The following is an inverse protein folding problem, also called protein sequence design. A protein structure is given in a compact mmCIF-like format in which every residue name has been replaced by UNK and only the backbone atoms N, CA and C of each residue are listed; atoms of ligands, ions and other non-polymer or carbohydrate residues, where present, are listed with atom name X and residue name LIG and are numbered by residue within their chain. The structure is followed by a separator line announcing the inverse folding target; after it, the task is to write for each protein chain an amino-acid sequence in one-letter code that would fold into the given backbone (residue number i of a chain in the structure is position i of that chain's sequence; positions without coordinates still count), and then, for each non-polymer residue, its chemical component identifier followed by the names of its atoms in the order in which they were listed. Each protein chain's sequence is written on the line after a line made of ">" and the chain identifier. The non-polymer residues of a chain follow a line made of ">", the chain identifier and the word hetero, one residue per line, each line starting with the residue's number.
data_IF_853281149948
#
_entry.id   IF_853281149948
#
_cell.length_a   1.000
_cell.length_b   1.000
_cell.length_c   1.000
_cell.angle_alpha   90.00
_cell.angle_beta   90.00
_cell.angle_gamma   90.00
#
_symmetry.space_group_name_H-M   'P 1'
#
loop_
_entity.id
_entity.type
_entity.pdbx_description
1 polymer ?
#
# COMPACT_ATOMS: atom_id res chain seq x y z
N UNK A 1 11.07 -7.01 -13.09
CA UNK A 1 9.72 -6.63 -13.88
C UNK A 1 8.67 -7.02 -13.31
N UNK A 2 7.76 -6.80 -12.34
CA UNK A 2 6.58 -7.49 -11.32
C UNK A 2 5.18 -7.08 -12.15
N UNK A 3 4.98 -6.79 -13.46
CA UNK A 3 3.62 -6.57 -13.99
C UNK A 3 3.64 -5.09 -14.32
N UNK A 4 3.09 -4.28 -13.53
CA UNK A 4 3.39 -2.99 -13.53
C UNK A 4 4.37 -2.29 -13.15
N UNK A 5 5.80 -2.79 -13.29
CA UNK A 5 7.07 -2.14 -13.12
C UNK A 5 7.16 -1.60 -12.26
N UNK A 6 6.67 -2.29 -11.11
CA UNK A 6 7.43 -1.94 -9.73
C UNK A 6 8.76 -1.52 -9.66
N UNK A 7 9.51 -0.89 -9.37
CA UNK A 7 10.68 -0.91 -8.96
C UNK A 7 11.01 -2.02 -7.84
N UNK A 8 11.97 -3.08 -8.29
CA UNK A 8 12.55 -4.20 -7.61
C UNK A 8 13.36 -3.92 -6.90
N UNK A 9 13.62 -2.94 -6.58
CA UNK A 9 15.08 -2.15 -5.84
C UNK A 9 14.56 -0.68 -5.29
N UNK A 10 15.45 -0.22 -4.47
CA UNK A 10 15.24 -0.76 -2.43
C UNK A 10 14.24 -0.07 -1.96
N UNK A 11 13.37 1.14 -2.25
CA UNK A 11 12.40 1.68 -2.03
C UNK A 11 11.15 0.92 -1.44
N UNK A 12 10.97 -0.24 -2.20
CA UNK A 12 9.61 -1.34 -1.99
C UNK A 12 9.63 -1.72 -0.55
N UNK A 13 10.86 -2.11 -0.30
CA UNK A 13 11.18 -2.75 1.42
C UNK A 13 11.49 -1.51 2.25
N UNK A 14 12.09 -0.45 1.81
CA UNK A 14 12.20 0.90 3.04
C UNK A 14 11.12 0.66 4.42
N UNK A 15 9.68 0.70 3.98
CA UNK A 15 8.33 0.31 4.74
C UNK A 15 8.95 -0.58 5.16
N UNK A 16 8.58 -2.09 4.86
CA UNK A 16 8.90 -2.98 5.39
C UNK A 16 10.01 -2.89 6.20
N UNK A 17 11.05 -2.72 6.29
CA UNK A 17 12.16 -2.68 7.41
C UNK A 17 11.46 -1.44 8.76
N UNK A 18 11.40 -0.64 8.50
CA UNK A 18 10.56 0.27 9.63
C UNK A 18 9.70 -0.70 10.42
N UNK A 19 8.65 -0.72 9.30
CA UNK A 19 7.53 -1.88 10.26
C UNK A 19 7.99 -2.83 11.07
N UNK A 20 9.00 -4.16 10.47
CA UNK A 20 9.84 -5.29 11.49
C UNK A 20 10.28 -4.56 12.54
N UNK A 21 11.14 -3.55 12.59
CA UNK A 21 11.98 -2.56 13.72
C UNK A 21 10.96 -2.67 14.43
N UNK A 22 10.10 -1.78 14.34
CA UNK A 22 8.88 -1.90 15.71
C UNK A 22 8.66 -2.72 16.02
N UNK A 23 8.03 -3.61 14.83
CA UNK A 23 7.47 -5.16 15.71
C UNK A 23 8.18 -5.72 16.74
N UNK A 24 9.88 -5.62 16.21
CA UNK A 24 10.38 -6.61 16.90
C UNK A 24 11.41 -5.97 18.22
N UNK A 25 11.03 -4.78 18.58
CA UNK A 25 11.62 -3.75 19.44
C UNK A 25 11.34 -4.41 20.89
N UNK A 26 9.94 -5.32 21.05
CA UNK A 26 9.61 -6.16 22.44
C UNK A 26 11.22 -7.12 22.52
N UNK A 27 11.90 -7.21 22.07
CA UNK A 27 12.92 -8.02 22.01
C UNK A 27 14.23 -7.50 22.56
N UNK A 28 14.52 -6.42 21.83
CA UNK A 28 15.11 -5.42 22.26
C UNK A 28 15.21 -4.94 23.75
N UNK A 29 16.17 -3.14 24.03
CA UNK A 29 15.82 -2.52 24.98
C UNK A 29 14.78 -1.55 24.96
N UNK A 30 14.61 -1.06 24.05
CA UNK A 30 13.47 0.00 23.42
C UNK A 30 11.98 -0.79 23.89
N UNK A 31 11.09 -0.54 24.70
CA UNK A 31 10.06 -0.65 24.84
C UNK A 31 9.42 0.16 24.68
N UNK A 32 8.10 -0.34 23.62
CA UNK A 32 6.73 0.94 23.10
C UNK A 32 5.71 0.96 23.92
N UNK A 33 5.11 1.74 24.55
CA UNK A 33 4.09 1.87 25.53
C UNK A 33 2.77 1.27 24.76
N UNK A 34 1.84 0.29 25.45
CA UNK A 34 0.67 0.03 24.74
C UNK A 34 0.84 -1.07 23.73
N UNK A 35 2.04 -1.96 24.00
CA UNK A 35 2.66 -2.43 22.76
C UNK A 35 1.91 -4.35 23.16
N UNK A 36 1.74 -4.71 21.74
CA UNK A 36 0.84 -5.96 21.82
C UNK A 36 1.62 -6.47 20.26
N UNK A 37 1.65 -7.89 20.45
CA UNK A 37 2.21 -8.58 19.51
C UNK A 37 0.95 -8.92 18.20
N UNK A 38 1.79 -8.58 17.23
CA UNK A 38 0.79 -8.09 16.07
C UNK A 38 1.68 -9.48 14.49
N UNK A 39 0.88 -8.93 13.52
CA UNK A 39 1.53 -9.58 12.25
C UNK A 39 1.57 -8.31 11.97
N UNK A 40 3.02 -8.33 11.41
CA UNK A 40 3.46 -6.93 10.28
C UNK A 40 2.01 -7.04 9.10
N UNK A 41 1.02 -5.77 8.91
CA UNK A 41 0.43 -6.12 8.02
C UNK A 41 0.83 -6.02 6.43
N UNK A 42 0.16 -6.56 5.51
CA UNK A 42 1.15 -6.53 3.92
C UNK A 42 1.27 -5.11 3.34
N UNK A 43 2.10 -5.56 2.54
CA UNK A 43 2.59 -4.06 1.64
C UNK A 43 1.11 -3.64 0.76
N UNK A 44 0.89 -2.29 0.69
CA UNK A 44 -0.02 -1.23 0.09
C UNK A 44 0.27 -0.25 -0.54
N UNK A 45 0.03 -0.22 -2.03
CA UNK A 45 0.45 0.93 -3.18
C UNK A 45 -1.05 1.64 -3.43
N UNK A 46 -0.38 3.07 -2.93
CA UNK A 46 -1.32 3.91 -3.31
C UNK A 46 -0.68 4.42 -4.96
N UNK A 47 -1.39 4.32 -5.82
CA UNK A 47 -1.28 4.64 -7.46
C UNK A 47 -2.18 5.89 -8.02
N UNK A 48 -1.34 6.51 -8.71
CA UNK A 48 -1.80 8.24 -9.63
C UNK A 48 -0.77 8.70 -10.12
N UNK A 49 -1.73 9.13 -11.34
CA UNK A 49 -1.42 9.75 -12.86
C UNK A 49 -1.82 10.84 -12.67
N UNK A 50 -0.98 11.60 -12.30
CA UNK A 50 -1.07 13.50 -12.64
C UNK A 50 -1.53 13.35 -14.20
N UNK A 51 -2.91 14.32 -13.96
CA UNK A 51 -3.84 14.98 -15.13
C UNK A 51 -4.82 13.67 -16.04
N UNK A 52 -4.46 12.00 -15.06
CA UNK A 52 -5.71 11.35 -15.13
C UNK A 52 -7.10 11.51 -14.23
N UNK A 53 -7.82 11.58 -15.10
CA UNK A 53 -9.47 10.95 -14.03
C UNK A 53 -9.62 9.22 -13.82
N UNK A 54 -8.59 8.61 -12.94
CA UNK A 54 -8.55 7.42 -13.04
C UNK A 54 -6.87 6.66 -12.71
N UNK A 55 -7.01 5.68 -13.59
CA UNK A 55 -6.03 4.96 -13.68
C UNK A 55 -5.95 4.41 -15.25
N UNK A 56 -5.29 4.87 -16.20
CA UNK A 56 -4.40 4.75 -17.21
C UNK A 56 -3.75 3.37 -17.06
N UNK A 57 -3.95 2.23 -16.89
CA UNK A 57 -3.04 0.91 -17.39
C UNK A 57 -2.01 1.16 -18.55
N UNK A 58 -2.56 1.64 -20.07
CA UNK A 58 -1.90 1.93 -20.99
C UNK A 58 -1.15 2.65 -21.33
N UNK A 59 -0.57 3.41 -19.81
CA UNK A 59 0.33 4.25 -20.04
C UNK A 59 1.12 4.03 -18.68
N UNK A 60 1.63 3.11 -18.75
CA UNK A 60 2.32 2.40 -17.03
C UNK A 60 3.64 3.40 -16.51
N UNK A 61 4.33 4.53 -17.83
CA UNK A 61 5.57 5.47 -17.61
C UNK A 61 4.92 6.10 -16.70
N UNK A 62 3.78 7.06 -17.05
CA UNK A 62 3.34 8.03 -15.94
C UNK A 62 3.01 7.83 -14.28
N UNK A 63 2.87 6.72 -14.02
CA UNK A 63 2.75 6.18 -12.71
C UNK A 63 3.48 6.60 -11.50
N UNK A 64 2.83 7.31 -10.87
CA UNK A 64 3.53 7.22 -9.39
C UNK A 64 3.07 6.57 -8.01
N UNK A 65 4.26 5.82 -7.72
CA UNK A 65 3.68 5.02 -6.78
C UNK A 65 4.08 5.40 -5.35
N UNK A 66 3.02 5.22 -4.34
CA UNK A 66 3.33 5.08 -2.77
C UNK A 66 3.30 4.14 -2.21
N UNK A 67 4.69 3.35 -1.88
CA UNK A 67 4.46 2.17 -1.10
C UNK A 67 3.91 2.64 0.36
N UNK A 68 3.50 1.90 1.19
CA UNK A 68 3.05 1.69 2.75
C UNK A 68 2.78 0.60 3.33
N UNK A 69 2.72 0.65 4.55
CA UNK A 69 2.64 -0.36 5.42
C UNK A 69 1.77 0.09 6.26
N UNK A 70 0.62 -0.31 7.02
CA UNK A 70 0.20 0.47 7.95
C UNK A 70 0.52 -0.12 9.31
N UNK A 71 0.51 1.16 10.62
CA UNK A 71 1.50 0.51 11.87
C UNK A 71 -0.14 0.61 12.75
N UNK A 72 0.23 -0.32 13.95
CA UNK A 72 -0.69 -0.33 14.67
C UNK A 72 -1.17 0.72 15.68
N UNK A 73 -1.95 1.01 16.12
CA UNK A 73 -2.30 2.61 16.93
C UNK A 73 -1.32 3.21 18.11
N UNK A 74 -0.35 2.08 18.52
CA UNK A 74 0.65 2.73 19.33
C UNK A 74 2.13 2.98 18.95
N UNK A 75 1.97 2.76 17.87
CA UNK A 75 3.00 3.85 17.37
C UNK A 75 2.81 5.44 17.05
N UNK A 76 3.54 5.69 17.85
CA UNK A 76 4.06 7.32 18.03
C UNK A 76 4.45 7.84 16.64
N UNK A 77 4.75 9.05 16.57
CA UNK A 77 5.73 9.72 15.78
C UNK A 77 7.38 9.64 16.06
N UNK A 78 7.14 9.62 17.52
CA UNK A 78 8.76 9.43 17.97
C UNK A 78 9.39 7.83 17.91
N UNK A 79 8.19 6.74 18.41
CA UNK A 79 8.53 5.24 18.16
C UNK A 79 9.19 4.82 16.50
N UNK A 80 8.39 5.93 15.83
CA UNK A 80 9.04 6.09 14.33
C UNK A 80 10.30 6.54 14.11
N UNK A 81 10.31 7.53 14.26
CA UNK A 81 11.63 7.83 14.64
C UNK A 81 12.79 6.90 15.30
N UNK A 82 12.30 7.08 16.34
CA UNK A 82 13.58 5.75 16.59
C UNK A 82 13.69 4.86 15.61
N UNK A 83 12.42 4.08 15.25
CA UNK A 83 13.00 3.08 14.38
C UNK A 83 13.76 3.15 13.13
N UNK A 84 13.49 4.85 12.53
CA UNK A 84 14.01 4.99 11.31
C UNK A 84 15.84 4.80 11.79
N UNK A 85 15.82 5.45 12.74
CA UNK A 85 17.44 5.52 13.04
C UNK A 85 18.46 3.88 13.59
N UNK A 86 17.18 3.26 14.19
CA UNK A 86 18.08 1.92 14.90
C UNK A 86 17.97 0.83 13.19
N UNK A 87 16.89 0.99 12.23
CA UNK A 87 16.91 0.58 11.02
C UNK A 87 18.39 0.30 10.43
N UNK A 88 18.46 2.31 10.47
CA UNK A 88 19.38 2.97 9.73
C UNK A 88 20.92 2.54 10.13
N UNK A 89 20.97 2.42 11.42
CA UNK A 89 22.52 1.85 12.14
C UNK A 89 22.48 0.25 11.98
N UNK A 90 21.20 -0.68 11.60
CA UNK A 90 21.16 -1.75 11.92
C UNK A 90 21.55 -2.53 10.32
N UNK A 91 21.17 -1.57 9.18
CA UNK A 91 20.83 -1.87 7.83
C UNK A 91 21.91 -1.56 7.06
N UNK A 92 23.01 -0.15 7.66
CA UNK A 92 24.04 0.47 7.23
C UNK A 92 23.11 0.99 5.69
N UNK A 93 21.73 1.74 5.54
CA UNK A 93 21.02 1.94 4.61
C UNK A 93 20.18 3.32 5.21
N UNK A 94 19.96 4.12 4.21
CA UNK A 94 19.22 5.44 4.61
C UNK A 94 18.21 5.54 4.16
N UNK A 95 17.00 5.35 5.23
CA UNK A 95 15.79 5.51 5.12
C UNK A 95 14.91 6.98 5.42
N UNK A 96 15.77 8.17 5.23
CA UNK A 96 15.12 9.47 5.51
C UNK A 96 14.15 9.73 4.34
N UNK A 97 13.94 8.46 3.66
CA UNK A 97 12.79 9.08 2.39
C UNK A 97 11.20 8.51 3.16
N UNK A 98 11.52 7.42 4.03
CA UNK A 98 10.02 6.96 4.49
C UNK A 98 9.43 8.37 5.79
N UNK A 99 8.31 7.76 5.73
CA UNK A 99 7.57 8.90 6.14
C UNK A 99 6.39 8.47 7.09
N UNK A 100 6.23 8.63 8.07
CA UNK A 100 5.37 8.53 9.30
C UNK A 100 3.97 9.58 8.98
N UNK A 101 2.76 9.35 8.41
CA UNK A 101 1.56 9.69 7.85
C UNK A 101 0.33 9.38 8.39
N UNK A 102 -0.81 10.05 8.45
CA UNK A 102 -2.13 9.13 8.42
C UNK A 102 -2.96 9.65 7.23
N UNK A 103 -3.56 8.60 6.49
CA UNK A 103 -4.50 8.39 5.53
C UNK A 103 -5.81 8.34 5.89
N UNK A 104 -6.53 8.98 5.21
CA UNK A 104 -8.28 8.59 5.27
C UNK A 104 -8.80 8.44 3.92
N UNK A 105 -8.55 7.70 3.70
CA UNK A 105 -9.61 7.48 1.87
C UNK A 105 -10.94 7.43 2.32
N UNK A 106 -11.59 8.10 3.53
CA UNK A 106 -13.22 8.17 2.96
C UNK A 106 -13.52 7.07 2.19
N UNK A 107 -15.33 7.08 1.90
CA UNK A 107 -16.00 5.97 0.99
C UNK A 107 -15.01 5.45 -0.24
N UNK A 108 -15.04 4.14 -0.01
CA UNK A 108 -14.11 3.35 -1.33
C UNK A 108 -15.19 2.15 -1.35
N UNK A 109 -15.28 1.49 -3.06
CA UNK A 109 -15.64 0.29 -3.04
C UNK A 109 -14.44 -0.58 -3.43
N UNK A 110 -14.44 -1.67 -2.99
CA UNK A 110 -13.22 -3.28 -3.04
C UNK A 110 -13.47 -4.13 -3.41
N UNK A 111 -12.44 -5.09 -4.21
CA UNK A 111 -12.80 -6.54 -3.86
C UNK A 111 -11.54 -7.48 -4.31
N UNK A 112 -11.46 -8.15 -4.14
CA UNK A 112 -10.35 -9.03 -4.22
C UNK A 112 -10.35 -9.64 -5.37
N UNK A 113 -8.98 -9.49 -5.79
CA UNK A 113 -8.71 -9.73 -7.57
C UNK A 113 -7.41 -11.00 -7.17
N UNK A 114 -7.99 -12.35 -7.86
CA UNK A 114 -7.59 -13.55 -8.04
C UNK A 114 -6.51 -13.70 -9.21
N UNK A 115 -4.79 -13.70 -9.20
CA UNK A 115 -4.45 -13.65 -10.85
C UNK A 115 -3.26 -12.72 -10.95
N UNK A 116 -2.61 -12.42 -12.07
CA UNK A 116 -1.55 -11.66 -12.05
C UNK A 116 -2.18 -10.28 -12.41
N UNK A 117 -1.10 -9.29 -11.72
CA UNK A 117 -1.63 -7.84 -12.00
C UNK A 117 -2.02 -7.48 -13.65
N UNK A 118 -1.73 -7.70 -14.48
CA UNK A 118 -2.06 -8.04 -15.75
C UNK A 118 -3.41 -8.27 -16.53
N UNK A 119 -4.21 -8.86 -15.68
CA UNK A 119 -5.43 -9.82 -15.25
C UNK A 119 -6.67 -8.14 -14.13
N UNK A 120 -5.65 -7.25 -13.51
CA UNK A 120 -7.20 -6.37 -12.61
C UNK A 120 -7.58 -5.58 -13.31
N UNK A 121 -7.59 -5.06 -14.51
CA UNK A 121 -7.74 -3.96 -15.17
C UNK A 121 -9.51 -4.84 -15.47
N UNK A 122 -9.62 -5.96 -15.83
CA UNK A 122 -10.86 -7.01 -15.62
C UNK A 122 -11.60 -6.85 -14.98
N UNK A 123 -10.80 -7.22 -13.19
CA UNK A 123 -11.54 -7.31 -12.43
C UNK A 123 -11.89 -5.06 -11.38
N UNK A 124 -11.32 -4.47 -12.30
CA UNK A 124 -11.65 -3.14 -11.65
C UNK A 124 -12.80 -2.65 -12.85
N UNK A 125 -12.91 -3.33 -14.08
CA UNK A 125 -14.46 -3.04 -14.80
C UNK A 125 -15.14 -3.40 -13.91
N UNK A 126 -15.72 -4.40 -13.30
CA UNK A 126 -16.44 -5.35 -12.85
C UNK A 126 -16.71 -4.61 -10.96
N UNK A 127 -15.63 -3.98 -10.28
CA UNK A 127 -16.01 -3.15 -9.11
C UNK A 127 -16.40 -1.86 -9.52
N UNK A 128 -15.89 -1.26 -10.79
CA UNK A 128 -16.64 0.11 -10.88
C UNK A 128 -17.80 -0.14 -11.50
N UNK A 129 -18.63 -0.96 -12.27
CA UNK A 129 -19.60 -1.40 -12.64
C UNK A 129 -20.65 -1.69 -11.37
N UNK A 130 -20.04 -2.43 -10.25
CA UNK A 130 -21.02 -2.35 -9.20
C UNK A 130 -20.88 -1.05 -8.56
N UNK A 131 -20.02 -0.43 -8.39
CA UNK A 131 -20.28 0.96 -7.31
C UNK A 131 -21.24 1.68 -8.45
N UNK A 132 -21.60 1.41 -9.49
CA UNK A 132 -22.83 2.49 -10.71
C UNK A 132 -23.86 1.77 -10.40
N UNK A 133 -23.62 0.46 -10.37
CA UNK A 133 -24.92 -0.06 -10.06
C UNK A 133 -25.71 0.36 -8.52
N UNK A 134 -24.91 0.27 -7.67
CA UNK A 134 -25.10 1.18 -6.27
C UNK A 134 -25.19 2.58 -6.12
N UNK A 135 -25.40 3.00 -7.59
CA UNK A 135 -25.75 4.70 -7.13
C UNK A 135 -24.29 5.36 -6.85
N UNK A 136 -23.12 4.98 -7.00
CA UNK A 136 -22.14 5.70 -6.71
C UNK A 136 -21.35 5.70 -8.16
N UNK A 137 -20.04 6.41 -8.07
CA UNK A 137 -19.39 7.04 -9.03
C UNK A 137 -17.54 6.75 -8.43
N UNK A 138 -16.66 6.88 -9.12
CA UNK A 138 -15.23 6.98 -8.95
C UNK A 138 -15.39 8.57 -8.33
N UNK A 139 -14.35 8.84 -7.27
CA UNK A 139 -13.82 9.88 -6.43
C UNK A 139 -12.40 10.38 -6.47
N UNK A 140 -11.79 9.57 -7.44
CA UNK A 140 -10.17 10.16 -7.80
C UNK A 140 -9.90 11.71 -7.55
N UNK A 141 -9.04 11.76 -6.48
CA UNK A 141 -8.30 12.78 -6.94
C UNK A 141 -6.66 13.33 -6.17
N UNK A 142 -6.29 14.37 -5.74
CA UNK A 142 -4.92 14.61 -5.37
C UNK A 142 -4.70 13.82 -3.83
N UNK A 143 -5.74 13.58 -3.60
CA UNK A 143 -5.55 12.80 -2.20
C UNK A 143 -5.77 11.33 -2.07
N UNK A 144 -6.99 11.40 -3.40
CA UNK A 144 -7.86 9.81 -3.03
C UNK A 144 -7.23 8.91 -4.48
N UNK A 145 -6.94 7.96 -4.07
CA UNK A 145 -5.96 7.48 -5.54
C UNK A 145 -6.83 5.58 -5.49
N UNK A 146 -6.18 5.29 -6.21
CA UNK A 146 -6.29 3.70 -6.76
C UNK A 146 -5.47 3.16 -5.80
N UNK A 147 -6.01 2.17 -4.75
CA UNK A 147 -5.33 1.71 -3.51
C UNK A 147 -5.07 -0.03 -3.88
N UNK A 148 -4.11 -0.77 -3.55
CA UNK A 148 -3.96 -2.31 -3.57
C UNK A 148 -2.84 -2.43 -2.71
N UNK A 149 -3.82 -3.65 -2.09
CA UNK A 149 -2.81 -4.42 -0.69
C UNK A 149 -2.46 -5.78 -1.47
N UNK A 150 -0.97 -6.02 -1.02
CA UNK A 150 -0.92 -7.25 -1.82
C UNK A 150 -0.67 -8.40 -0.50
N UNK A 151 -1.72 -9.47 -1.08
CA UNK A 151 -1.75 -10.32 0.19
C UNK A 151 -0.46 -11.54 -0.27
N UNK A 152 -0.04 -11.54 -0.94
CA UNK A 152 1.00 -12.26 -1.56
C UNK A 152 2.57 -11.71 -2.17
N UNK A 153 3.42 -12.55 -1.92
CA UNK A 153 4.33 -12.29 -2.19
C UNK A 153 5.12 -12.73 -3.84
N UNK A 154 4.59 -11.75 -4.58
CA UNK A 154 5.14 -12.51 -5.99
C UNK A 154 6.12 -13.27 -6.45
N UNK A 155 7.67 -13.32 -5.55
CA UNK A 155 8.96 -14.16 -5.94
C UNK A 155 8.78 -15.21 -5.37
N UNK A 156 7.44 -15.68 -4.94
CA UNK A 156 7.17 -16.79 -3.67
C UNK A 156 5.68 -17.44 -4.61
N UNK A 157 4.74 -16.96 -4.53
CA UNK A 157 3.24 -17.23 -5.43
C UNK A 157 3.38 -17.27 -6.88
N UNK A 158 2.65 -18.34 -7.53
CA UNK A 158 2.77 -18.41 -8.89
C UNK A 158 1.42 -17.45 -9.05
N UNK A 159 1.83 -16.59 -10.32
CA UNK A 159 1.06 -15.54 -10.90
C UNK A 159 -0.51 -15.66 -10.93
N UNK A 160 -1.21 -16.80 -10.98
CA UNK A 160 -2.42 -17.13 -10.52
C UNK A 160 -2.93 -17.19 -9.38
N UNK A 161 -2.01 -17.49 -8.44
CA UNK A 161 -2.73 -17.42 -6.89
C UNK A 161 -2.21 -16.10 -6.42
N UNK A 162 -1.94 -15.34 -7.26
CA UNK A 162 -1.83 -14.14 -5.99
C UNK A 162 -2.94 -13.22 -6.15
N UNK A 163 -2.91 -12.67 -5.08
CA UNK A 163 -3.95 -12.13 -4.58
C UNK A 163 -3.72 -10.50 -4.09
N UNK A 164 -4.75 -9.68 -4.36
CA UNK A 164 -4.57 -7.76 -4.38
C UNK A 164 -5.91 -7.30 -4.01
N UNK A 165 -6.32 -6.98 -3.12
CA UNK A 165 -7.28 -6.34 -2.69
C UNK A 165 -7.11 -5.29 -3.79
N UNK A 166 -8.13 -4.95 -4.34
CA UNK A 166 -8.27 -3.41 -5.54
C UNK A 166 -9.40 -2.46 -4.58
N UNK A 167 -8.96 -1.33 -4.30
CA UNK A 167 -9.35 -0.37 -3.82
C UNK A 167 -9.90 0.99 -4.61
N UNK A 168 -10.78 1.57 -4.98
CA UNK A 168 -11.53 2.56 -5.46
C UNK A 168 -11.87 3.32 -4.67
N UNK A 169 -11.41 4.75 -4.74
CA UNK A 169 -12.35 5.66 -3.58
C UNK A 169 -13.94 6.35 -5.20
N UNK A 170 -14.65 5.98 -3.94
CA UNK A 170 -16.35 6.55 -4.53
C UNK A 170 -16.68 7.51 -3.71
N UNK A 171 -18.05 8.25 -4.69
CA UNK A 171 -18.86 9.33 -4.00
C UNK A 171 -20.12 9.14 -4.59
N UNK A 172 -21.14 9.34 -4.07
CA UNK A 172 -22.55 8.96 -4.15
C UNK A 172 -23.12 10.13 -5.60
N UNK A 173 -23.53 9.31 -6.26
CA UNK A 173 -24.01 10.10 -7.76
C UNK A 173 -25.11 11.45 -7.38
N UNK A 174 -24.99 12.58 -7.79
CA UNK A 174 -26.47 13.10 -7.58
C UNK A 174 -27.39 12.87 -8.41
#
# INVERSE_FOLDING_TARGET
>A
DIGLGIPAEPLFRSPAFIAFTIKMSYKGSHKIDGYFEYVVPPLEGLWHQPGAEGVDFADKSSFIWTSMIRLPEFVTRAEFDWAVQEATAKKKKNFSKVEFFTYDEGLCVQCMHIGSYDTEPETLRQLDAFAAEQGYCPDFSDTRFHHEIYLGDPRRTAPEKLKTVLRHPIRKRE
#
